data_IF_958185353953
#
_entry.id   IF_958185353953
#
_cell.length_a   1.000
_cell.length_b   1.000
_cell.length_c   1.000
_cell.angle_alpha   90.00
_cell.angle_beta   90.00
_cell.angle_gamma   90.00
#
_symmetry.space_group_name_H-M   'P 1'
#
loop_
_entity.id
_entity.type
_entity.pdbx_description
1 polymer ?
#
# COMPACT_ATOMS: atom_id res chain seq x y z
N UNK A 1 12.62 8.98 -5.13
CA UNK A 1 11.79 10.05 -5.81
C UNK A 1 10.73 10.72 -4.86
N UNK A 2 9.96 11.64 -5.46
CA UNK A 2 8.77 12.53 -4.91
C UNK A 2 7.38 11.58 -4.77
N UNK A 3 6.92 10.53 -5.39
CA UNK A 3 6.12 9.45 -4.80
C UNK A 3 6.77 9.14 -3.45
N UNK A 4 8.16 8.24 -3.32
CA UNK A 4 8.27 7.79 -2.09
C UNK A 4 8.10 8.85 -0.77
N UNK A 5 8.72 9.99 -1.24
CA UNK A 5 8.66 10.69 0.04
C UNK A 5 7.38 11.31 0.53
N UNK A 6 6.61 11.15 -0.75
CA UNK A 6 4.76 11.79 -0.42
C UNK A 6 4.49 10.20 0.82
N UNK A 7 4.54 9.22 0.16
CA UNK A 7 4.34 7.74 1.21
C UNK A 7 4.66 7.67 1.99
N UNK A 8 5.65 8.58 2.51
CA UNK A 8 6.80 8.62 3.57
C UNK A 8 6.18 9.54 4.64
N UNK A 9 5.64 10.47 4.17
CA UNK A 9 4.77 11.51 4.83
C UNK A 9 3.47 10.85 5.26
N UNK A 10 2.93 10.35 4.74
CA UNK A 10 1.81 9.57 4.51
C UNK A 10 1.61 8.47 6.03
N UNK A 11 2.68 7.81 6.14
CA UNK A 11 3.51 6.69 6.93
C UNK A 11 3.31 7.54 8.21
N UNK A 12 4.30 8.17 8.30
CA UNK A 12 5.02 9.01 9.48
C UNK A 12 3.35 9.37 10.00
N UNK A 13 2.37 10.35 9.28
CA UNK A 13 1.29 11.29 9.75
C UNK A 13 0.28 9.50 10.34
N UNK A 14 0.07 8.95 9.93
CA UNK A 14 -0.81 7.68 10.18
C UNK A 14 0.03 7.02 11.16
N UNK A 15 0.95 7.13 11.53
CA UNK A 15 2.09 6.39 12.74
C UNK A 15 1.81 7.32 13.94
N UNK A 16 2.23 8.45 13.39
CA UNK A 16 1.62 9.51 14.52
C UNK A 16 0.17 9.67 14.98
N UNK A 17 -0.55 9.25 14.54
CA UNK A 17 -2.16 9.59 14.58
C UNK A 17 -2.74 7.90 15.07
N UNK A 18 -1.64 6.71 14.84
CA UNK A 18 -2.26 5.77 15.23
C UNK A 18 -3.82 4.86 13.85
N UNK A 19 -2.78 6.02 13.08
CA UNK A 19 -4.45 5.37 11.98
C UNK A 19 -3.79 3.98 10.89
N UNK A 20 -4.82 3.71 10.64
CA UNK A 20 -4.53 2.22 9.50
C UNK A 20 -4.00 2.81 8.08
N UNK A 21 -3.52 2.72 7.04
CA UNK A 21 -3.14 2.92 5.61
C UNK A 21 -3.91 1.71 4.44
N UNK A 22 -4.60 2.05 4.08
CA UNK A 22 -5.31 0.87 2.85
C UNK A 22 -4.57 1.47 1.90
N UNK A 23 -5.01 0.29 0.28
CA UNK A 23 -4.55 1.25 -0.67
C UNK A 23 -4.91 -0.16 -2.19
N UNK A 24 -4.70 0.42 -3.00
CA UNK A 24 -5.13 -0.61 -3.65
C UNK A 24 -4.15 -0.26 -5.61
N UNK A 25 -3.23 -1.01 -5.29
CA UNK A 25 -2.44 -1.29 -6.42
C UNK A 25 -2.67 -2.11 -7.78
N UNK A 26 -2.24 -2.21 -8.85
CA UNK A 26 -2.61 -2.86 -10.09
C UNK A 26 -1.21 -3.69 -10.65
N UNK A 27 0.03 -2.92 -10.23
CA UNK A 27 1.56 -3.26 -10.38
C UNK A 27 2.01 -4.14 -9.75
N UNK A 28 2.63 -4.74 -9.56
CA UNK A 28 3.54 -5.89 -9.12
C UNK A 28 4.88 -4.95 -8.58
N UNK A 29 4.89 -4.45 -9.17
CA UNK A 29 6.39 -3.53 -8.62
C UNK A 29 6.21 -2.58 -7.37
N UNK A 30 4.93 -2.10 -7.56
CA UNK A 30 4.43 -1.74 -6.40
C UNK A 30 3.90 -2.26 -5.12
N UNK A 31 3.69 -3.36 -5.06
CA UNK A 31 3.52 -4.11 -4.28
C UNK A 31 4.73 -4.37 -3.07
N UNK A 32 5.65 -4.96 -4.33
CA UNK A 32 7.15 -4.90 -3.59
C UNK A 32 7.27 -3.65 -2.62
N UNK A 33 7.42 -2.42 -3.58
CA UNK A 33 7.76 -1.39 -2.64
C UNK A 33 7.01 -1.10 -1.40
N UNK A 34 5.35 -1.04 -1.97
CA UNK A 34 4.65 -1.02 -0.82
C UNK A 34 4.95 -2.01 0.26
N UNK A 35 5.24 -3.58 0.52
CA UNK A 35 5.65 -4.61 1.32
C UNK A 35 6.69 -4.15 2.21
N UNK A 36 8.03 -2.94 1.66
CA UNK A 36 9.02 -2.74 1.89
C UNK A 36 9.02 -1.26 3.28
N UNK A 37 7.26 -0.99 3.09
CA UNK A 37 7.21 0.01 3.53
C UNK A 37 6.08 -0.33 4.77
N UNK A 38 6.20 -1.96 5.18
CA UNK A 38 5.26 -2.32 5.57
C UNK A 38 4.30 -2.65 5.55
N UNK A 39 3.77 -2.62 4.39
CA UNK A 39 1.93 -2.80 4.09
C UNK A 39 2.36 -4.19 3.84
N UNK A 40 0.89 -5.24 3.82
CA UNK A 40 0.69 -6.79 3.32
C UNK A 40 -0.81 -6.38 2.47
N UNK A 41 -0.03 -7.58 1.68
CA UNK A 41 -1.18 -8.09 0.86
C UNK A 41 -2.30 -8.92 1.51
N UNK A 42 -3.62 -8.09 1.79
CA UNK A 42 -4.72 -8.43 2.26
C UNK A 42 -5.50 -9.12 1.62
N UNK A 43 -5.81 -9.19 0.24
CA UNK A 43 -6.68 -9.75 -0.84
C UNK A 43 -6.51 -9.33 -2.42
N UNK A 44 -6.48 -10.30 -3.28
CA UNK A 44 -6.43 -10.11 -4.62
C UNK A 44 -7.82 -9.97 -5.29
N UNK A 45 -8.30 -9.07 -6.33
CA UNK A 45 -9.42 -8.94 -6.77
C UNK A 45 -9.52 -8.44 -7.92
N UNK A 46 -9.87 -10.04 -9.37
CA UNK A 46 -9.79 -9.98 -10.39
C UNK A 46 -10.90 -9.35 -11.49
N UNK A 47 -10.72 -7.84 -11.16
CA UNK A 47 -11.99 -7.44 -12.01
C UNK A 47 -12.26 -7.61 -13.43
N UNK A 48 -11.19 -7.70 -14.10
CA UNK A 48 -11.21 -7.67 -15.55
C UNK A 48 -9.96 -8.41 -15.99
N UNK A 49 -9.96 -9.55 -17.40
CA UNK A 49 -9.10 -10.38 -17.40
C UNK A 49 -8.19 -9.22 -18.21
N UNK A 50 -6.82 -9.46 -18.25
CA UNK A 50 -5.99 -9.83 -17.76
C UNK A 50 -5.57 -9.05 -16.26
N UNK A 51 -6.43 -7.87 -15.88
CA UNK A 51 -6.02 -6.76 -14.85
C UNK A 51 -6.16 -7.33 -13.00
N UNK A 52 -5.02 -7.71 -12.30
CA UNK A 52 -5.53 -7.45 -10.84
C UNK A 52 -5.35 -6.56 -10.28
N UNK A 53 -6.18 -6.13 -9.31
CA UNK A 53 -6.36 -5.32 -8.29
C UNK A 53 -5.39 -6.08 -6.93
N UNK A 54 -4.49 -5.85 -6.10
CA UNK A 54 -4.01 -6.02 -4.82
C UNK A 54 -3.91 -4.84 -3.78
N UNK A 55 -4.93 -5.63 -3.03
CA UNK A 55 -5.68 -4.73 -1.89
C UNK A 55 -4.21 -5.18 -0.76
N UNK A 56 -4.37 -3.91 0.04
CA UNK A 56 -2.99 -3.78 0.94
C UNK A 56 -3.36 -2.98 2.07
N UNK A 57 -2.75 -3.55 2.67
CA UNK A 57 -2.80 -2.72 4.28
C UNK A 57 -1.67 -2.30 5.13
N UNK A 58 -1.21 -1.21 5.77
CA UNK A 58 -0.77 -0.82 7.12
C UNK A 58 -1.28 -0.67 8.56
N UNK A 59 -1.27 -2.14 8.98
CA UNK A 59 -1.50 -1.60 10.28
C UNK A 59 -0.92 -0.70 11.21
N UNK A 60 -1.65 -0.53 12.71
CA UNK A 60 -1.21 0.57 13.02
C UNK A 60 -0.07 0.22 14.00
N UNK A 61 1.22 0.93 13.79
CA UNK A 61 2.60 0.97 14.20
C UNK A 61 2.20 1.10 15.64
#
# INVERSE_FOLDING_TARGET
>A
GIAARLMQEAIDYADTHRMMISLETHNEKNVEFYKNLGFKVYGIMKQNFPLKQYCMIREIQ
#
